data_IF_191066189226
#
_entry.id   IF_191066189226
#
_cell.length_a   1.000
_cell.length_b   1.000
_cell.length_c   1.000
_cell.angle_alpha   90.00
_cell.angle_beta   90.00
_cell.angle_gamma   90.00
#
_symmetry.space_group_name_H-M   'P 1'
#
loop_
_entity.id
_entity.type
_entity.pdbx_description
1 polymer ?
#
# COMPACT_ATOMS: atom_id res chain seq x y z
N UNK A 1 -22.46 -22.42 1.14
CA UNK A 1 -22.26 -24.15 1.80
C UNK A 1 -23.31 -24.43 3.07
N UNK A 2 -23.79 -22.91 3.90
CA UNK A 2 -25.10 -23.94 4.95
C UNK A 2 -26.45 -24.23 3.42
N UNK A 3 -26.40 -23.61 2.89
CA UNK A 3 -28.06 -23.80 1.94
C UNK A 3 -27.76 -25.40 1.88
N UNK A 4 -26.62 -25.49 1.22
CA UNK A 4 -26.52 -27.22 0.68
C UNK A 4 -26.72 -27.99 1.88
N UNK A 5 -26.27 -27.85 3.04
CA UNK A 5 -26.22 -28.82 3.99
C UNK A 5 -28.02 -29.37 4.62
N UNK A 6 -28.56 -27.60 4.53
CA UNK A 6 -30.34 -27.87 4.54
C UNK A 6 -30.83 -28.54 3.89
N UNK A 7 -30.59 -28.42 1.95
CA UNK A 7 -31.33 -29.51 1.16
C UNK A 7 -30.80 -30.79 1.61
N UNK A 8 -29.23 -31.13 1.90
CA UNK A 8 -29.34 -32.46 2.52
C UNK A 8 -29.97 -32.96 3.59
N UNK A 9 -30.65 -32.21 4.37
CA UNK A 9 -30.92 -32.87 5.59
C UNK A 9 -32.52 -32.96 5.20
N UNK A 10 -32.98 -32.06 4.41
CA UNK A 10 -34.56 -31.92 4.01
C UNK A 10 -34.46 -33.30 3.31
N UNK A 11 -33.83 -33.56 2.08
CA UNK A 11 -33.32 -34.95 1.72
C UNK A 11 -33.86 -36.47 2.51
N UNK A 12 -32.74 -36.44 3.33
CA UNK A 12 -32.75 -36.94 4.50
C UNK A 12 -34.10 -37.37 4.79
N UNK A 13 -34.81 -36.18 5.93
CA UNK A 13 -36.03 -36.53 6.01
C UNK A 13 -36.96 -36.96 5.29
N UNK A 14 -36.94 -37.19 3.93
CA UNK A 14 -37.95 -37.59 2.86
C UNK A 14 -37.60 -38.68 2.28
N UNK A 15 -36.31 -39.12 3.24
CA UNK A 15 -35.81 -40.37 2.19
C UNK A 15 -35.81 -42.36 3.19
N UNK A 16 -36.79 -42.67 2.32
CA UNK A 16 -37.20 -44.37 3.03
C UNK A 16 -36.27 -45.46 2.72
N UNK A 17 -34.80 -44.75 1.46
CA UNK A 17 -34.26 -45.92 1.58
C UNK A 17 -33.12 -45.46 3.00
N UNK A 18 -32.81 -46.73 3.83
CA UNK A 18 -31.62 -45.98 4.87
C UNK A 18 -30.77 -45.55 4.46
N UNK A 19 -29.90 -46.58 3.55
CA UNK A 19 -28.64 -46.05 2.93
C UNK A 19 -28.18 -44.75 2.86
N UNK A 20 -29.52 -44.45 1.91
CA UNK A 20 -29.89 -42.85 0.96
C UNK A 20 -29.69 -41.65 2.28
N UNK A 21 -30.92 -42.02 3.26
CA UNK A 21 -31.12 -41.16 4.46
C UNK A 21 -29.76 -40.84 5.09
N UNK A 22 -28.86 -42.13 5.96
CA UNK A 22 -28.08 -41.88 6.18
C UNK A 22 -26.83 -41.26 5.65
N UNK A 23 -26.76 -41.43 4.37
CA UNK A 23 -25.61 -41.06 3.33
C UNK A 23 -26.00 -39.13 3.33
N UNK A 24 -27.45 -38.91 2.73
CA UNK A 24 -27.61 -37.48 3.30
C UNK A 24 -27.76 -36.59 4.23
N UNK A 25 -27.90 -37.27 5.64
CA UNK A 25 -27.66 -36.71 6.43
C UNK A 25 -26.32 -36.97 6.86
N UNK A 26 -24.86 -37.77 6.58
CA UNK A 26 -23.91 -37.40 7.30
C UNK A 26 -23.26 -36.04 5.69
N UNK A 27 -23.98 -36.12 4.83
CA UNK A 27 -23.40 -35.20 4.11
C UNK A 27 -23.87 -33.78 4.57
N UNK A 28 -25.19 -33.82 4.79
CA UNK A 28 -25.99 -32.33 5.32
C UNK A 28 -24.90 -31.87 6.22
N UNK A 29 -24.91 -32.77 7.57
CA UNK A 29 -24.07 -32.22 8.73
C UNK A 29 -22.59 -31.94 8.37
N UNK A 30 -22.18 -32.94 7.62
CA UNK A 30 -20.73 -32.27 6.66
C UNK A 30 -20.51 -30.38 6.31
N UNK A 31 -21.36 -30.62 5.65
CA UNK A 31 -21.56 -29.10 4.80
C UNK A 31 -22.08 -28.11 6.05
N UNK A 32 -22.76 -28.04 7.14
CA UNK A 32 -22.93 -27.45 8.13
C UNK A 32 -22.18 -27.02 8.79
N UNK A 33 -20.86 -28.57 9.10
CA UNK A 33 -20.05 -28.27 9.93
C UNK A 33 -18.43 -27.31 9.30
N UNK A 34 -18.54 -27.83 8.16
CA UNK A 34 -17.42 -26.99 6.74
C UNK A 34 -18.17 -24.66 7.11
N UNK A 35 -19.31 -24.71 6.53
CA UNK A 35 -20.49 -23.44 7.10
C UNK A 35 -19.70 -22.75 8.39
N UNK A 36 -19.68 -23.60 9.40
CA UNK A 36 -19.27 -23.20 10.30
C UNK A 36 -17.78 -22.89 10.68
N UNK A 37 -16.63 -23.60 10.27
CA UNK A 37 -16.06 -23.91 10.17
C UNK A 37 -15.09 -22.22 9.71
N UNK A 38 -16.10 -22.47 8.21
CA UNK A 38 -15.84 -21.27 7.34
C UNK A 38 -16.12 -19.86 8.09
N UNK A 39 -16.76 -19.60 8.63
CA UNK A 39 -17.41 -18.53 9.64
C UNK A 39 -16.10 -18.27 11.18
N UNK A 40 -15.68 -19.26 11.70
CA UNK A 40 -14.74 -18.90 12.28
C UNK A 40 -13.63 -18.69 12.05
N UNK A 41 -13.05 -19.03 10.82
CA UNK A 41 -11.66 -18.26 10.41
C UNK A 41 -12.03 -17.28 9.58
N UNK A 42 -12.95 -17.08 8.96
CA UNK A 42 -13.40 -15.61 8.75
C UNK A 42 -12.94 -14.36 10.00
N UNK A 43 -13.72 -15.02 10.95
CA UNK A 43 -13.56 -13.99 12.17
C UNK A 43 -12.22 -13.68 12.47
N UNK A 44 -11.43 -14.78 12.92
CA UNK A 44 -10.14 -14.86 12.92
C UNK A 44 -9.13 -14.24 11.76
N UNK A 45 -9.41 -14.02 10.52
CA UNK A 45 -8.82 -13.55 9.44
C UNK A 45 -9.20 -11.86 9.69
N UNK A 46 -10.03 -11.33 10.55
CA UNK A 46 -10.79 -9.88 10.12
C UNK A 46 -9.67 -9.19 10.43
N UNK A 47 -9.13 -9.67 11.87
CA UNK A 47 -8.51 -8.37 12.13
C UNK A 47 -6.95 -8.61 12.05
N UNK A 48 -6.13 -9.39 10.84
CA UNK A 48 -5.14 -9.38 10.28
C UNK A 48 -5.50 -8.53 8.95
N UNK A 49 -6.49 -8.97 8.34
CA UNK A 49 -6.58 -7.83 6.95
C UNK A 49 -6.94 -6.56 7.81
N UNK A 50 -7.83 -6.04 8.68
CA UNK A 50 -7.51 -4.72 9.11
C UNK A 50 -6.70 -4.04 10.05
N UNK A 51 -5.17 -4.48 10.06
CA UNK A 51 -4.18 -4.46 10.35
C UNK A 51 -3.20 -4.38 8.91
N UNK A 52 -3.35 -4.99 7.89
CA UNK A 52 -2.75 -4.70 6.48
C UNK A 52 -3.81 -3.66 6.25
N UNK A 53 -4.88 -3.42 5.79
CA UNK A 53 -5.50 -2.22 5.79
C UNK A 53 -4.75 -0.95 6.11
N UNK A 54 -4.65 -0.68 7.37
CA UNK A 54 -4.28 0.19 8.67
C UNK A 54 -2.72 0.85 7.59
N UNK A 55 -1.74 -0.47 7.75
CA UNK A 55 -0.67 -0.21 6.86
C UNK A 55 -0.52 0.13 5.96
N UNK A 56 -1.70 0.06 4.74
CA UNK A 56 -1.25 0.54 3.25
C UNK A 56 -1.98 1.33 3.16
N UNK A 57 -3.50 1.77 3.98
CA UNK A 57 -3.98 3.18 3.85
C UNK A 57 -3.70 4.10 4.71
N UNK A 58 -3.05 4.05 5.51
CA UNK A 58 -2.03 4.85 7.00
C UNK A 58 -0.79 5.21 7.08
N UNK A 59 -0.37 4.19 7.28
CA UNK A 59 1.03 4.07 7.39
C UNK A 59 2.09 4.91 5.98
N UNK A 60 1.62 3.77 5.01
CA UNK A 60 2.29 4.21 3.78
C UNK A 60 2.07 5.60 3.42
N UNK A 61 0.70 6.16 2.98
CA UNK A 61 0.85 7.97 2.69
C UNK A 61 1.45 8.50 4.01
N UNK A 62 1.57 8.04 5.39
CA UNK A 62 1.95 9.04 6.05
C UNK A 62 3.26 9.42 5.78
N UNK A 63 4.60 8.31 5.71
CA UNK A 63 5.49 7.73 5.03
C UNK A 63 6.04 8.41 4.08
N UNK A 64 4.84 8.35 2.94
CA UNK A 64 4.97 9.21 1.61
C UNK A 64 5.20 10.47 1.85
N UNK A 65 4.21 10.68 2.27
CA UNK A 65 3.72 12.52 2.73
C UNK A 65 5.67 13.07 3.30
N UNK A 66 5.78 12.31 4.01
CA UNK A 66 6.94 12.92 4.96
C UNK A 66 8.47 12.86 3.93
N UNK A 67 8.32 11.91 3.27
CA UNK A 67 9.42 11.72 2.23
C UNK A 67 9.14 13.22 1.06
N UNK A 68 7.59 13.03 0.55
CA UNK A 68 7.60 14.08 -0.68
C UNK A 68 7.81 15.48 0.29
N UNK A 69 7.72 16.02 1.51
CA UNK A 69 8.17 16.93 2.38
C UNK A 69 9.71 17.34 2.00
N UNK A 70 10.51 16.31 2.01
CA UNK A 70 11.90 16.54 1.98
C UNK A 70 12.15 16.20 0.95
N UNK A 71 11.56 15.68 -0.21
CA UNK A 71 12.23 15.76 -1.40
C UNK A 71 12.18 17.36 -2.13
N UNK A 72 11.27 17.78 -1.45
CA UNK A 72 10.98 19.14 -2.13
C UNK A 72 11.76 20.15 -1.59
N UNK A 73 12.47 19.94 -0.10
CA UNK A 73 13.42 20.53 0.68
C UNK A 73 14.86 20.03 -0.30
N UNK A 74 15.13 18.57 -0.27
CA UNK A 74 16.01 18.41 -0.48
C UNK A 74 16.51 19.15 -2.37
N UNK A 75 15.58 18.78 -3.15
CA UNK A 75 15.58 19.59 -4.60
C UNK A 75 15.91 21.27 -4.62
N UNK A 76 15.11 21.52 -3.46
CA UNK A 76 15.40 23.16 -3.51
C UNK A 76 16.81 23.40 -2.94
N UNK A 77 16.87 23.13 -2.02
CA UNK A 77 18.67 22.70 -2.12
C UNK A 77 19.53 22.23 -2.97
N UNK A 78 19.42 21.44 -3.32
CA UNK A 78 20.37 20.82 -4.43
C UNK A 78 20.43 21.75 -5.56
N UNK A 79 19.33 22.43 -6.37
CA UNK A 79 19.13 23.21 -7.29
C UNK A 79 19.89 24.75 -6.73
N UNK A 80 20.05 24.57 -5.30
CA UNK A 80 21.02 26.29 -4.99
C UNK A 80 22.69 25.85 -5.38
N UNK A 81 23.13 24.38 -4.77
CA UNK A 81 24.24 23.99 -4.67
C UNK A 81 24.59 24.27 -6.02
N UNK A 82 23.96 23.65 -7.10
CA UNK A 82 24.13 23.38 -8.47
C UNK A 82 24.24 25.30 -9.13
N UNK A 83 23.50 26.04 -8.39
CA UNK A 83 23.28 27.44 -9.42
C UNK A 83 24.57 28.49 -8.76
N UNK A 84 25.16 27.87 -7.71
CA UNK A 84 26.37 28.54 -7.27
C UNK A 84 27.39 27.97 -7.74
N UNK A 85 27.33 26.75 -7.94
CA UNK A 85 28.34 26.35 -8.40
C UNK A 85 28.82 26.60 -10.15
N UNK A 86 27.34 27.34 -10.92
CA UNK A 86 27.11 27.58 -11.91
C UNK A 86 28.42 29.19 -12.23
N UNK A 87 28.05 29.47 -10.57
CA UNK A 87 28.48 31.52 -10.89
C UNK A 87 29.94 31.48 -10.48
N UNK A 88 30.24 30.48 -10.01
CA UNK A 88 31.34 30.12 -9.26
C UNK A 88 32.40 29.71 -10.12
N UNK A 89 31.96 29.14 -11.75
CA UNK A 89 32.44 28.68 -12.28
C UNK A 89 32.47 29.91 -13.62
N UNK A 90 31.57 30.22 -14.03
CA UNK A 90 31.48 32.00 -14.58
C UNK A 90 32.71 33.02 -14.18
N UNK A 91 32.46 32.87 -12.71
CA UNK A 91 33.58 33.84 -12.37
C UNK A 91 34.89 33.75 -12.46
N UNK A 92 35.14 32.19 -12.34
CA UNK A 92 36.72 32.32 -12.62
C UNK A 92 36.82 31.90 -14.27
N UNK A 93 35.65 31.94 -14.95
CA UNK A 93 35.82 32.23 -16.64
C UNK A 93 36.09 33.91 -16.97
N UNK A 94 35.62 34.44 -16.66
CA UNK A 94 35.55 35.85 -16.99
C UNK A 94 37.22 36.27 -15.62
N UNK A 95 37.38 36.13 -14.53
CA UNK A 95 39.07 36.04 -14.09
C UNK A 95 39.91 35.31 -14.83
N UNK A 96 40.14 34.46 -15.60
CA UNK A 96 40.59 33.70 -16.76
C UNK A 96 40.74 34.87 -18.10
N UNK A 97 39.93 35.16 -18.34
CA UNK A 97 39.52 36.55 -19.46
C UNK A 97 40.27 37.78 -19.26
N UNK A 98 40.50 38.36 -17.96
CA UNK A 98 40.65 39.54 -17.46
C UNK A 98 39.47 40.54 -17.45
N UNK A 99 38.37 40.11 -17.17
CA UNK A 99 37.67 40.57 -18.03
C UNK A 99 36.15 40.65 -16.54
N UNK A 100 35.61 41.92 -16.34
CA UNK A 100 35.01 42.18 -15.08
C UNK A 100 33.46 41.24 -15.49
N UNK A 101 33.04 40.92 -14.18
CA UNK A 101 31.19 40.84 -14.67
C UNK A 101 30.69 42.05 -13.94
N UNK A 102 29.57 42.50 -14.98
CA UNK A 102 28.55 43.71 -14.39
C UNK A 102 28.00 43.34 -13.08
N UNK A 103 27.42 41.89 -12.62
CA UNK A 103 26.90 41.56 -11.93
C UNK A 103 27.40 41.77 -10.40
N UNK A 104 28.85 41.26 -10.96
CA UNK A 104 29.76 41.26 -9.62
C UNK A 104 30.30 42.69 -9.31
N UNK A 105 30.52 43.99 -10.18
CA UNK A 105 30.72 45.10 -10.33
C UNK A 105 29.29 45.85 -9.40
N UNK A 106 27.81 45.32 -9.88
CA UNK A 106 27.11 46.06 -9.42
C UNK A 106 26.50 45.18 -7.91
N UNK A 107 26.75 44.93 -7.34
CA UNK A 107 27.00 43.83 -6.19
C UNK A 107 25.42 42.76 -6.04
N UNK A 108 25.46 42.26 -7.28
CA UNK A 108 24.43 41.01 -7.36
C UNK A 108 23.07 41.23 -6.60
N UNK A 109 22.34 42.08 -6.87
CA UNK A 109 20.74 42.86 -6.91
C UNK A 109 19.34 42.19 -6.83
N UNK A 110 20.14 41.82 -8.09
CA UNK A 110 18.63 40.83 -9.42
C UNK A 110 18.18 39.88 -8.58
N UNK A 111 19.54 39.01 -7.43
CA UNK A 111 18.98 38.18 -6.60
C UNK A 111 18.26 37.89 -5.43
N UNK A 112 18.26 39.57 -5.24
CA UNK A 112 17.55 39.66 -3.54
C UNK A 112 16.41 40.03 -3.46
N UNK A 113 15.01 38.93 -4.50
CA UNK A 113 13.39 39.50 -4.75
C UNK A 113 13.06 38.18 -4.54
N UNK A 114 13.75 37.25 -5.03
CA UNK A 114 12.68 35.79 -5.22
C UNK A 114 12.83 34.87 -3.99
N UNK A 115 11.83 35.44 -3.07
CA UNK A 115 12.23 35.42 -1.50
C UNK A 115 11.70 34.74 -0.74
N UNK A 116 11.43 32.91 -1.47
CA UNK A 116 10.88 32.47 0.01
C UNK A 116 11.70 31.34 -0.41
N UNK A 117 12.02 30.93 -1.78
CA UNK A 117 12.59 29.25 -2.07
C UNK A 117 13.67 29.37 -1.29
N UNK A 118 14.86 30.08 -1.58
CA UNK A 118 16.26 30.69 -0.86
C UNK A 118 16.64 30.46 -0.13
N UNK A 119 16.23 30.46 1.28
CA UNK A 119 16.20 30.93 2.23
C UNK A 119 18.16 30.69 3.02
N UNK A 120 18.26 29.46 3.02
CA UNK A 120 19.75 29.19 3.68
C UNK A 120 20.77 29.79 2.76
N UNK A 121 20.29 29.47 1.55
CA UNK A 121 21.56 29.49 0.09
C UNK A 121 21.73 30.70 0.25
N UNK A 122 20.61 32.17 0.44
CA UNK A 122 20.79 33.32 0.70
C UNK A 122 21.81 34.29 1.39
N UNK A 123 21.40 33.35 2.80
CA UNK A 123 22.19 33.96 4.52
C UNK A 123 23.63 33.70 4.11
N UNK A 124 23.80 31.88 3.52
CA UNK A 124 25.58 31.91 3.32
C UNK A 124 26.20 33.22 2.18
N UNK A 125 25.54 33.06 1.08
CA UNK A 125 26.01 33.96 0.29
C UNK A 125 26.11 35.67 0.66
N UNK A 126 25.13 36.17 1.25
CA UNK A 126 25.37 37.71 2.00
C UNK A 126 26.49 37.34 3.13
N UNK A 127 26.55 36.48 3.67
CA UNK A 127 27.59 36.18 4.41
C UNK A 127 29.03 36.23 4.12
N UNK A 128 29.14 35.82 3.11
CA UNK A 128 30.31 35.37 2.17
C UNK A 128 30.43 36.81 1.59
N UNK A 129 29.42 37.81 0.62
CA UNK A 129 29.56 38.80 0.10
C UNK A 129 29.82 39.91 1.35
N UNK A 130 29.39 39.66 2.59
CA UNK A 130 30.27 40.44 3.67
C UNK A 130 31.58 40.45 4.19
N UNK A 131 31.81 39.44 4.17
CA UNK A 131 33.34 38.99 4.29
C UNK A 131 34.31 39.72 2.80
N UNK A 132 33.83 39.59 2.49
CA UNK A 132 34.55 39.86 1.39
C UNK A 132 34.83 41.13 0.78
N UNK A 133 33.65 41.77 1.14
CA UNK A 133 33.68 43.44 1.01
C UNK A 133 34.35 43.80 2.44
N UNK A 134 34.34 43.30 3.68
CA UNK A 134 35.38 43.58 4.62
C UNK A 134 37.12 43.52 4.32
N UNK A 135 37.24 42.53 3.60
CA UNK A 135 38.52 42.41 3.37
C UNK A 135 39.33 42.92 2.47
N UNK A 136 38.28 43.50 1.29
CA UNK A 136 38.53 44.75 0.59
C UNK A 136 38.83 45.61 0.47
N UNK A 137 38.17 46.35 2.02
CA UNK A 137 38.26 47.59 2.67
C UNK A 137 39.54 47.54 3.62
N UNK A 138 40.10 46.37 4.23
CA UNK A 138 40.91 46.23 4.58
C UNK A 138 41.97 46.35 4.18
N UNK A 139 42.12 45.89 2.86
CA UNK A 139 43.27 45.41 1.85
C UNK A 139 43.49 47.75 1.61
N UNK A 140 42.43 48.26 1.19
CA UNK A 140 42.56 49.47 1.02
C UNK A 140 43.23 50.62 2.15
N UNK A 141 43.07 49.81 3.53
CA UNK A 141 43.41 50.18 4.56
C UNK A 141 42.13 51.81 5.24
N UNK A 142 40.94 51.45 4.74
CA UNK A 142 39.36 52.29 4.87
C UNK A 142 39.08 51.19 5.82
N UNK A 143 38.01 52.39 6.47
CA UNK A 143 36.99 51.91 7.75
C UNK A 143 35.92 51.85 7.50
N UNK A 144 35.35 50.65 7.55
CA UNK A 144 33.64 50.25 7.21
C UNK A 144 32.87 50.47 8.23
N UNK A 145 32.04 51.61 7.42
CA UNK A 145 31.22 52.22 8.77
C UNK A 145 30.14 51.01 9.58
N UNK A 146 29.29 49.72 9.05
CA UNK A 146 28.59 48.93 9.42
C UNK A 146 29.59 48.54 10.24
N UNK A 147 30.95 48.33 10.40
CA UNK A 147 31.78 47.50 11.43
C UNK A 147 31.81 47.89 12.45
N UNK A 148 32.41 49.78 12.41
CA UNK A 148 32.59 50.26 13.28
C UNK A 148 31.24 51.05 14.58
N UNK A 149 29.91 50.62 13.64
CA UNK A 149 28.86 50.84 14.58
C UNK A 149 28.32 49.00 15.40
N UNK A 150 29.25 48.86 14.76
CA UNK A 150 28.82 47.04 15.73
C UNK A 150 27.77 45.95 14.78
N UNK A 151 28.26 46.10 13.48
CA UNK A 151 28.29 44.90 12.51
C UNK A 151 26.94 44.11 12.62
N UNK A 152 25.67 44.52 12.82
CA UNK A 152 24.46 44.35 13.57
C UNK A 152 23.77 43.25 11.90
N UNK A 153 23.83 43.74 11.34
CA UNK A 153 23.29 43.11 10.17
C UNK A 153 24.27 41.44 9.46
N UNK A 154 25.24 41.79 9.94
CA UNK A 154 26.31 40.18 9.53
C UNK A 154 25.71 39.09 10.78
N UNK A 155 25.13 39.66 11.88
CA UNK A 155 24.95 39.36 13.30
C UNK A 155 23.58 38.50 12.74
N UNK A 156 22.94 39.16 12.61
CA UNK A 156 21.62 39.28 12.08
C UNK A 156 21.65 38.05 11.19
N UNK A 157 22.39 38.45 9.81
CA UNK A 157 22.30 36.96 8.94
C UNK A 157 23.42 35.96 9.80
N UNK A 158 24.30 35.39 10.50
CA UNK A 158 25.05 34.76 11.11
C UNK A 158 23.62 33.67 11.66
N UNK A 159 22.44 34.47 12.62
CA UNK A 159 21.46 33.94 13.43
C UNK A 159 20.56 33.03 11.92
N UNK A 160 20.42 34.25 11.00
CA UNK A 160 19.41 33.69 10.16
C UNK A 160 19.84 32.45 9.09
N UNK A 161 21.15 32.30 8.86
CA UNK A 161 21.74 31.07 8.61
C UNK A 161 21.65 29.96 9.17
N UNK A 162 21.99 30.28 10.52
CA UNK A 162 22.20 29.24 11.46
C UNK A 162 20.99 28.44 12.03
N UNK A 163 19.74 29.39 11.97
CA UNK A 163 18.50 28.76 12.19
C UNK A 163 17.96 28.10 10.95
N UNK A 164 17.97 28.14 9.93
CA UNK A 164 17.61 27.72 8.67
C UNK A 164 18.10 26.00 8.60
N UNK A 165 19.97 26.02 9.18
CA UNK A 165 20.51 25.21 8.63
C UNK A 165 19.89 23.86 9.75
N UNK A 166 19.63 24.77 11.05
CA UNK A 166 18.93 23.89 11.98
C UNK A 166 17.25 23.36 11.39
N UNK A 167 16.59 23.96 11.10
CA UNK A 167 15.28 23.55 10.45
C UNK A 167 15.59 22.17 9.22
N UNK A 168 16.73 22.60 8.18
CA UNK A 168 17.19 21.72 7.27
C UNK A 168 17.60 20.11 8.14
N UNK A 169 18.31 20.16 8.72
CA UNK A 169 19.30 19.57 9.75
C UNK A 169 18.20 18.13 10.45
N UNK A 170 17.07 19.39 11.31
CA UNK A 170 15.98 18.34 11.65
C UNK A 170 15.20 17.85 10.94
N UNK A 171 14.69 18.42 9.86
CA UNK A 171 13.64 17.70 8.67
C UNK A 171 14.34 16.63 8.36
N UNK A 172 15.75 16.65 7.80
CA UNK A 172 16.33 15.16 7.27
C UNK A 172 15.90 14.17 8.34
N UNK A 173 16.39 14.67 9.38
CA UNK A 173 17.06 13.27 11.06
C UNK A 173 15.21 12.85 11.13
N UNK A 174 14.09 13.86 10.88
CA UNK A 174 12.80 13.95 10.65
C UNK A 174 12.29 12.36 10.59
N UNK A 175 13.11 12.51 8.94
CA UNK A 175 12.79 11.67 7.66
C UNK A 175 13.63 10.32 7.79
N UNK A 176 14.58 10.60 7.94
CA UNK A 176 15.51 9.38 8.20
C UNK A 176 14.47 8.15 9.54
N UNK A 177 14.39 9.22 10.38
CA UNK A 177 13.48 8.17 11.48
C UNK A 177 12.21 7.54 11.16
N UNK A 178 10.91 8.78 10.00
CA UNK A 178 10.17 7.93 10.05
C UNK A 178 10.50 6.76 8.82
N UNK A 179 11.65 6.84 7.82
CA UNK A 179 12.19 5.42 7.15
C UNK A 179 12.32 4.08 8.10
N UNK A 180 13.31 4.98 8.82
CA UNK A 180 13.84 3.53 9.80
C UNK A 180 12.57 2.89 11.02
N UNK A 181 11.90 3.71 11.25
CA UNK A 181 10.31 3.28 12.26
C UNK A 181 9.53 2.88 11.00
N UNK A 182 9.33 2.74 9.46
CA UNK A 182 8.61 2.42 8.16
C UNK A 182 9.09 0.88 8.72
N UNK A 183 10.65 0.84 7.74
CA UNK A 183 11.02 -0.49 7.60
C UNK A 183 11.22 -1.43 8.74
N UNK A 184 11.40 -1.19 10.08
CA UNK A 184 11.18 -2.05 11.48
C UNK A 184 9.71 -2.13 11.55
N UNK A 185 9.01 -1.56 11.01
CA UNK A 185 7.61 -2.06 10.95
C UNK A 185 7.05 -3.01 10.02
N UNK A 186 7.42 -2.75 8.94
CA UNK A 186 7.28 -3.50 7.61
C UNK A 186 7.42 -5.04 7.42
N UNK A 187 9.03 -5.11 8.24
CA UNK A 187 9.72 -6.44 7.98
C UNK A 187 8.84 -7.07 8.43
N UNK A 188 8.68 -6.74 10.14
CA UNK A 188 8.41 -7.41 11.26
C UNK A 188 6.69 -7.68 10.92
N UNK A 189 5.99 -7.14 11.06
CA UNK A 189 4.48 -6.97 10.81
C UNK A 189 4.33 -8.15 9.90
N UNK A 190 4.77 -7.58 8.34
CA UNK A 190 4.17 -8.52 7.25
C UNK A 190 4.29 -9.89 7.42
N UNK A 191 5.86 -9.51 7.84
CA UNK A 191 6.46 -11.17 7.89
C UNK A 191 5.07 -12.21 9.35
N UNK A 192 4.37 -11.47 9.99
CA UNK A 192 3.89 -11.91 11.04
C UNK A 192 2.69 -12.15 10.68
N UNK A 193 2.09 -11.17 9.61
CA UNK A 193 0.53 -11.79 9.38
C UNK A 193 0.80 -12.61 8.34
N UNK A 194 2.06 -12.50 7.15
CA UNK A 194 1.92 -13.58 6.26
C UNK A 194 1.93 -15.10 7.01
N UNK A 195 2.92 -15.13 8.07
CA UNK A 195 2.69 -16.50 8.73
C UNK A 195 1.59 -16.95 9.50
N UNK A 196 0.95 -16.07 9.94
CA UNK A 196 -0.59 -15.95 10.68
C UNK A 196 -1.67 -16.37 9.68
N UNK A 197 -1.51 -15.82 8.59
CA UNK A 197 -2.48 -16.51 7.89
C UNK A 197 -2.17 -17.24 7.36
N UNK A 198 -1.14 -18.06 6.78
CA UNK A 198 -0.85 -18.86 6.42
C UNK A 198 -0.85 -20.34 7.44
N UNK A 199 -0.62 -20.05 8.80
CA UNK A 199 -0.88 -20.92 9.77
C UNK A 199 -3.21 -21.04 9.90
N UNK A 200 -3.88 -20.00 9.59
CA UNK A 200 -5.02 -20.33 9.82
C UNK A 200 -5.41 -21.07 8.38
N UNK A 201 -5.24 -20.58 7.33
CA UNK A 201 -5.46 -21.42 6.59
C UNK A 201 -4.67 -22.82 6.35
N UNK A 202 -3.84 -23.40 6.99
CA UNK A 202 -3.24 -24.79 7.29
C UNK A 202 -3.87 -25.24 8.14
N UNK A 203 -4.59 -24.53 9.23
CA UNK A 203 -5.98 -24.88 10.44
C UNK A 203 -7.24 -25.32 9.66
N UNK A 204 -7.36 -24.10 9.23
CA UNK A 204 -8.40 -24.41 8.63
C UNK A 204 -9.26 -25.58 7.38
N UNK A 205 -7.71 -25.79 6.55
CA UNK A 205 -8.11 -26.95 5.53
C UNK A 205 -7.48 -28.30 6.08
N UNK A 206 -6.97 -28.39 7.49
CA UNK A 206 -6.73 -29.48 8.08
C UNK A 206 -7.78 -29.88 8.60
N UNK A 207 -8.49 -29.37 9.15
CA UNK A 207 -10.00 -29.18 9.94
C UNK A 207 -11.25 -29.63 8.51
N UNK A 208 -11.16 -29.27 7.28
CA UNK A 208 -11.91 -29.10 6.40
C UNK A 208 -12.10 -30.73 6.03
N UNK A 209 -10.17 -31.30 5.53
CA UNK A 209 -10.22 -32.39 5.64
C UNK A 209 -10.34 -33.35 6.45
N UNK A 210 -10.74 -33.17 7.65
CA UNK A 210 -11.19 -34.18 8.89
C UNK A 210 -12.51 -34.13 8.82
N UNK A 211 -13.46 -33.53 8.55
CA UNK A 211 -14.79 -33.21 8.04
C UNK A 211 -15.06 -33.96 7.22
N UNK A 212 -14.63 -33.56 5.73
CA UNK A 212 -14.59 -34.70 5.02
C UNK A 212 -14.16 -36.08 4.95
N UNK A 213 -13.12 -36.64 5.79
CA UNK A 213 -12.86 -38.36 6.08
C UNK A 213 -13.75 -38.68 6.28
N UNK A 214 -14.61 -37.97 7.37
CA UNK A 214 -15.40 -38.75 7.82
C UNK A 214 -16.69 -39.16 6.95
N UNK A 215 -16.75 -38.65 5.97
CA UNK A 215 -18.12 -38.89 4.79
C UNK A 215 -17.47 -40.44 3.96
N UNK A 216 -15.96 -40.40 4.17
CA UNK A 216 -15.35 -41.25 2.68
C UNK A 216 -16.47 -42.97 2.85
N UNK A 217 -16.84 -43.00 4.38
CA UNK A 217 -17.48 -44.27 4.21
C UNK A 217 -19.03 -44.60 3.88
N UNK A 218 -19.64 -43.16 3.98
CA UNK A 218 -21.28 -43.20 3.45
C UNK A 218 -21.55 -43.85 1.87
N UNK A 219 -22.17 -45.11 2.45
CA UNK A 219 -22.62 -46.12 0.83
C UNK A 219 -23.57 -45.56 0.57
N UNK A 220 -22.84 -44.90 -0.70
CA UNK A 220 -24.22 -43.92 -2.05
C UNK A 220 -24.16 -45.94 -2.90
N UNK A 221 -25.07 -47.00 -2.43
CA UNK A 221 -25.76 -47.94 -2.93
C UNK A 221 -27.35 -46.54 -3.50
N UNK A 222 -27.15 -46.45 -4.24
CA UNK A 222 -28.67 -46.06 -4.36
C UNK A 222 -29.33 -46.74 -5.26
N UNK A 223 -29.83 -47.90 -5.59
CA UNK A 223 -30.49 -48.83 -6.44
C UNK A 223 -31.56 -48.38 -6.52
N UNK A 224 -31.57 -47.46 -8.04
CA UNK A 224 -32.51 -46.48 -8.39
C UNK A 224 -33.25 -47.91 -8.70
N UNK A 225 -33.31 -48.96 -9.10
CA UNK A 225 -33.91 -50.04 -9.97
C UNK A 225 -35.45 -50.29 -8.99
N UNK A 226 -35.01 -50.51 -7.64
CA UNK A 226 -36.43 -51.25 -6.63
C UNK A 226 -37.42 -49.91 -6.56
N UNK A 227 -36.65 -48.66 -6.87
CA UNK A 227 -38.06 -47.17 -6.79
C UNK A 227 -38.94 -47.19 -7.99
N UNK A 228 -38.22 -47.99 -8.92
CA UNK A 228 -39.18 -48.51 -10.82
C UNK A 228 -40.18 -49.43 -10.15
N UNK A 229 -39.77 -50.07 -8.87
CA UNK A 229 -40.73 -50.88 -9.29
C UNK A 229 -42.22 -50.40 -7.92
N UNK A 230 -41.50 -49.77 -7.02
CA UNK A 230 -42.75 -49.27 -6.07
C UNK A 230 -43.58 -48.13 -6.90
N UNK A 231 -43.16 -47.49 -7.94
CA UNK A 231 -43.87 -46.49 -8.97
C UNK A 231 -44.63 -47.37 -9.73
N UNK A 232 -44.38 -48.02 -10.24
CA UNK A 232 -44.94 -48.81 -11.53
C UNK A 232 -46.28 -50.30 -10.44
N UNK A 233 -46.08 -50.32 -8.72
CA UNK A 233 -46.88 -51.00 -8.11
C UNK A 233 -48.11 -49.99 -7.79
N UNK A 234 -47.71 -48.79 -7.03
CA UNK A 234 -48.63 -47.70 -7.10
C UNK A 234 -49.52 -47.03 -8.64
N UNK A 235 -48.58 -47.48 -9.77
CA UNK A 235 -49.46 -47.10 -10.87
C UNK A 235 -50.26 -48.42 -10.97
N UNK A 236 -50.24 -49.26 -10.76
CA UNK A 236 -51.61 -50.55 -10.79
C UNK A 236 -52.94 -50.75 -10.41
N UNK A 237 -52.97 -49.75 -9.32
CA UNK A 237 -54.86 -49.61 -8.59
C UNK A 237 -54.95 -48.49 -9.28
N UNK A 238 -55.31 -48.02 -10.45
CA UNK A 238 -55.78 -47.08 -10.79
C UNK A 238 -56.54 -47.19 -12.41
N UNK A 239 -57.65 -46.84 -12.13
CA UNK A 239 -58.70 -47.26 -13.60
C UNK A 239 -57.72 -46.59 -14.86
N UNK A 240 -58.12 -46.85 -15.84
CA UNK A 240 -58.76 -46.07 -17.05
C UNK A 240 -58.62 -45.43 -17.80
N UNK A 241 -57.97 -45.90 -19.16
CA UNK A 241 -58.67 -45.10 -20.14
C UNK A 241 -58.17 -43.72 -20.49
N UNK A 242 -56.80 -43.30 -21.59
CA UNK A 242 -56.97 -42.72 -22.67
C UNK A 242 -55.82 -42.19 -23.67
N UNK A 243 -55.69 -42.32 -24.92
CA UNK A 243 -54.53 -41.94 -25.65
C UNK A 243 -53.80 -40.42 -25.54
N UNK A 244 -52.45 -40.11 -25.81
CA UNK A 244 -51.90 -39.49 -26.57
C UNK A 244 -50.50 -39.10 -26.16
N UNK A 245 -49.82 -38.83 -27.48
CA UNK A 245 -48.33 -39.17 -27.56
C UNK A 245 -47.58 -37.97 -27.34
N UNK A 246 -46.44 -38.12 -27.26
CA UNK A 246 -45.33 -37.34 -28.25
C UNK A 246 -44.95 -35.78 -27.28
N UNK A 247 -43.68 -35.21 -27.00
CA UNK A 247 -42.25 -35.46 -27.29
C UNK A 247 -41.64 -34.41 -26.35
N UNK A 248 -40.05 -34.45 -26.47
CA UNK A 248 -39.17 -33.82 -25.46
C UNK A 248 -39.25 -32.67 -26.27
N UNK A 249 -38.72 -31.61 -25.32
CA UNK A 249 -37.52 -30.90 -25.18
C UNK A 249 -37.22 -29.62 -24.12
N UNK A 250 -36.11 -29.58 -23.29
CA UNK A 250 -35.43 -28.76 -22.93
C UNK A 250 -35.04 -27.95 -23.32
N UNK A 251 -34.59 -26.21 -22.86
CA UNK A 251 -33.39 -25.56 -23.38
C UNK A 251 -33.86 -24.16 -22.12
N UNK A 252 -32.41 -24.32 -22.01
CA UNK A 252 -32.00 -23.44 -21.03
C UNK A 252 -31.05 -22.24 -21.32
N UNK A 253 -30.95 -21.16 -20.76
CA UNK A 253 -30.20 -20.18 -21.41
C UNK A 253 -29.31 -19.77 -20.07
N UNK A 254 -28.14 -19.92 -20.14
CA UNK A 254 -27.11 -19.41 -18.98
C UNK A 254 -26.63 -18.04 -19.76
N UNK A 255 -26.33 -17.44 -18.63
CA UNK A 255 -26.02 -15.52 -18.47
C UNK A 255 -24.56 -15.35 -17.88
N UNK A 256 -23.51 -15.51 -18.59
CA UNK A 256 -22.10 -15.30 -18.71
C UNK A 256 -21.62 -13.99 -17.57
N UNK A 257 -20.86 -13.98 -16.82
CA UNK A 257 -20.20 -13.24 -15.91
C UNK A 257 -18.80 -13.36 -15.56
N UNK A 258 -18.65 -12.28 -16.65
CA UNK A 258 -16.61 -12.11 -15.92
C UNK A 258 -16.64 -10.68 -16.04
N UNK A 259 -15.81 -10.18 -14.81
CA UNK A 259 -15.17 -8.91 -14.55
C UNK A 259 -13.71 -8.74 -15.09
N UNK A 260 -13.12 -7.76 -15.72
CA UNK A 260 -11.55 -8.21 -16.80
C UNK A 260 -10.99 -7.15 -15.14
N UNK A 261 -9.52 -7.63 -15.24
CA UNK A 261 -8.44 -6.82 -14.39
C UNK A 261 -8.19 -5.48 -14.98
N UNK A 262 -8.17 -4.71 -14.32
CA UNK A 262 -7.44 -3.55 -14.02
C UNK A 262 -6.57 -3.56 -13.11
N UNK A 263 -5.32 -4.01 -12.72
CA UNK A 263 -4.35 -3.13 -11.89
C UNK A 263 -2.79 -3.62 -11.96
N UNK A 264 -2.66 -3.75 -12.99
CA UNK A 264 -1.11 -3.18 -13.37
C UNK A 264 -0.79 -2.03 -14.10
N UNK A 265 0.09 -0.95 -12.95
CA UNK A 265 0.95 -0.24 -13.54
C UNK A 265 1.25 0.83 -12.80
N UNK A 266 3.02 0.96 -12.31
CA UNK A 266 3.86 1.94 -11.62
C UNK A 266 4.57 1.35 -10.51
N UNK A 267 5.20 0.91 -10.39
CA UNK A 267 6.75 0.48 -9.65
C UNK A 267 7.72 0.72 -10.27
N UNK A 268 8.13 2.12 -10.50
CA UNK A 268 9.43 2.49 -11.20
C UNK A 268 9.96 2.23 -9.73
N UNK A 269 10.91 1.28 -9.46
CA UNK A 269 12.64 1.32 -8.34
C UNK A 269 13.48 2.03 -9.22
N UNK A 270 13.21 3.43 -8.26
CA UNK A 270 14.59 3.98 -8.32
C UNK A 270 16.08 3.98 -7.49
N UNK A 271 16.50 3.21 -8.15
CA UNK A 271 18.20 2.92 -7.60
C UNK A 271 18.90 3.88 -6.87
N UNK A 272 19.12 3.67 -5.23
CA UNK A 272 19.98 4.87 -4.52
C UNK A 272 21.38 4.67 -4.24
N UNK A 273 22.18 4.81 -5.50
CA UNK A 273 23.68 5.35 -5.34
C UNK A 273 23.78 6.15 -5.12
#
# INVERSE_FOLDING_TARGET
VSEFGDVFCELAAHEAHANANEAFTVFGEAHRQLSKKQNDTLKNLRPLIADLMTYVDKVIPDTQLTLKKYLDVKYEYLSYCLKLKEMDDEELEYHSLNEGLYRVETGNYEYRYLDVKYEYLSYCLKLKEMDDEELEYHSLNEGLYRVETGNYEYRLMLRCRQETRQKFVQMRNDVMVKIELLDQKHVRDIALHLTNFASIMKDYLSECSSVLQNTQNSPIEIDIMDREKEYRNSSLEGHGEDAGAADHSAEGQLVDTSPQDELADDINLIDIN
#
